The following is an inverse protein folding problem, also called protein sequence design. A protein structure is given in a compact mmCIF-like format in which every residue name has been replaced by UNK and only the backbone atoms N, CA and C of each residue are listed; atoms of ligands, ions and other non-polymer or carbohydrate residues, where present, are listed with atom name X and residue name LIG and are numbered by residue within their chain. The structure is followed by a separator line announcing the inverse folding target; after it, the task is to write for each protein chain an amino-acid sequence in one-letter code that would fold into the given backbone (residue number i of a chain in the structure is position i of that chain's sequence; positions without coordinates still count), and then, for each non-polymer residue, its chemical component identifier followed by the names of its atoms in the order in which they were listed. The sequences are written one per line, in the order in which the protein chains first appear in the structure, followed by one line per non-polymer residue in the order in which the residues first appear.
data_IF_537993148626
#
_entry.id   IF_537993148626
#
_cell.length_a   1.000
_cell.length_b   1.000
_cell.length_c   1.000
_cell.angle_alpha   90.00
_cell.angle_beta   90.00
_cell.angle_gamma   90.00
#
_symmetry.space_group_name_H-M   'P 1'
#
loop_
_entity.id
_entity.type
_entity.pdbx_description
1 polymer ?
#
# COMPACT_ATOMS: atom_id res chain seq x y z
N UNK A 1 21.32 6.90 -13.41
CA UNK A 1 20.23 6.93 -13.87
C UNK A 1 19.87 7.24 -12.06
N UNK A 2 18.12 7.18 -11.45
CA UNK A 2 18.14 7.28 -10.26
C UNK A 2 16.30 7.33 -10.46
N UNK A 3 16.09 6.92 -9.47
CA UNK A 3 14.32 6.84 -9.05
C UNK A 3 14.19 7.90 -7.96
N UNK A 4 13.42 9.41 -8.97
CA UNK A 4 13.08 10.04 -7.47
C UNK A 4 11.40 9.69 -6.81
N UNK A 5 11.69 10.94 -5.55
CA UNK A 5 10.36 10.87 -4.67
C UNK A 5 10.21 9.49 -3.38
N UNK A 6 10.21 8.66 -4.01
CA UNK A 6 9.94 7.49 -3.15
C UNK A 6 10.96 6.62 -2.60
N UNK A 7 11.62 7.87 -1.78
CA UNK A 7 12.46 7.43 -0.75
C UNK A 7 12.06 7.54 0.72
N UNK A 8 12.04 6.25 1.22
CA UNK A 8 11.43 6.38 2.58
C UNK A 8 12.14 6.17 3.52
N UNK A 9 13.97 5.97 3.48
CA UNK A 9 15.08 5.93 3.96
C UNK A 9 16.20 6.21 3.16
N UNK A 10 17.19 6.82 4.05
CA UNK A 10 18.30 7.25 3.62
C UNK A 10 19.07 6.97 4.64
N UNK A 11 20.52 5.50 3.93
CA UNK A 11 21.73 5.65 5.12
C UNK A 11 22.56 6.36 4.34
N UNK A 12 23.71 6.78 5.60
CA UNK A 12 25.12 7.45 5.40
C UNK A 12 26.23 6.42 5.63
N UNK A 13 26.94 6.51 5.18
CA UNK A 13 28.39 5.47 5.47
C UNK A 13 28.44 4.41 4.96
N UNK A 14 27.88 4.12 3.86
CA UNK A 14 27.79 3.34 2.98
C UNK A 14 28.98 3.43 1.78
N UNK A 15 29.93 3.27 1.82
CA UNK A 15 31.20 3.12 1.04
C UNK A 15 31.44 2.03 -0.13
N UNK A 16 30.39 0.68 0.61
CA UNK A 16 30.41 -0.07 -0.18
C UNK A 16 29.18 -0.26 -0.75
N UNK A 17 28.52 -0.41 -1.50
CA UNK A 17 27.16 -0.72 -1.83
C UNK A 17 26.38 -1.89 -1.55
N UNK A 18 26.94 -3.05 -0.84
CA UNK A 18 26.24 -4.18 -0.42
C UNK A 18 25.57 -3.60 0.97
N UNK A 19 26.00 -2.61 1.81
CA UNK A 19 25.38 -2.06 2.62
C UNK A 19 23.98 -2.08 2.24
N UNK A 20 23.71 -1.22 1.40
CA UNK A 20 22.80 -0.61 0.68
C UNK A 20 21.65 -2.08 0.37
N UNK A 21 22.47 -2.76 -0.05
CA UNK A 21 21.66 -4.18 -0.46
C UNK A 21 21.29 -5.15 0.75
N UNK A 22 22.15 -4.93 1.93
CA UNK A 22 21.45 -5.83 3.23
C UNK A 22 20.38 -4.62 3.89
N UNK A 23 20.59 -3.35 3.96
CA UNK A 23 19.81 -3.01 4.28
C UNK A 23 18.18 -3.39 3.99
N UNK A 24 18.14 -2.53 2.10
CA UNK A 24 17.13 -2.97 1.60
C UNK A 24 16.10 -4.34 1.69
N UNK A 25 17.45 -5.63 1.80
CA UNK A 25 16.70 -6.63 1.91
C UNK A 25 16.26 -6.96 3.30
N UNK A 26 16.67 -6.33 4.34
CA UNK A 26 16.21 -6.22 5.63
C UNK A 26 14.79 -5.51 5.87
N UNK A 27 14.11 -4.37 4.90
CA UNK A 27 12.96 -3.87 5.41
C UNK A 27 12.10 -4.73 4.01
N UNK A 28 10.79 -4.93 4.59
CA UNK A 28 10.20 -5.66 3.25
C UNK A 28 9.28 -4.93 2.48
N UNK A 29 9.38 -3.35 2.83
CA UNK A 29 9.43 -1.86 2.56
C UNK A 29 10.14 -2.06 1.10
N UNK A 30 11.27 -2.23 1.23
CA UNK A 30 12.34 -2.06 0.22
C UNK A 30 11.81 -2.88 -0.91
N UNK A 31 11.84 -1.69 -2.38
CA UNK A 31 11.59 -2.42 -3.89
C UNK A 31 12.97 -2.22 -4.52
N UNK A 32 13.30 -1.02 -4.14
CA UNK A 32 14.76 -0.21 -5.25
C UNK A 32 15.34 0.40 -4.13
N UNK A 33 17.02 0.78 -4.60
CA UNK A 33 17.66 1.75 -3.89
C UNK A 33 18.15 2.63 -5.18
N UNK A 34 19.03 3.76 -4.65
CA UNK A 34 19.30 4.69 -5.36
C UNK A 34 21.28 4.88 -4.35
N UNK A 35 22.09 4.17 -5.05
CA UNK A 35 23.03 3.97 -4.91
C UNK A 35 23.90 5.53 -4.74
N UNK A 36 24.43 6.82 -4.04
CA UNK A 36 25.01 7.55 -4.41
C UNK A 36 26.70 7.83 -3.87
N UNK A 37 27.24 6.99 -5.21
CA UNK A 37 29.05 6.77 -5.29
C UNK A 37 29.51 7.90 -4.60
N UNK A 38 29.12 8.94 -5.02
CA UNK A 38 29.91 10.63 -4.80
C UNK A 38 29.89 10.49 -3.11
N UNK A 39 28.51 10.23 -2.39
CA UNK A 39 28.23 10.58 -0.95
C UNK A 39 28.41 9.39 0.07
N UNK A 40 29.09 8.16 -0.63
CA UNK A 40 28.84 7.07 0.15
C UNK A 40 27.66 6.64 1.00
N UNK A 41 26.48 6.97 -0.12
CA UNK A 41 25.06 6.95 0.53
C UNK A 41 23.74 6.03 -0.05
N UNK A 42 23.27 5.77 0.78
CA UNK A 42 21.89 4.93 -0.40
C UNK A 42 20.64 5.21 0.11
N UNK A 43 19.68 5.46 -0.83
CA UNK A 43 18.65 5.63 -0.74
C UNK A 43 17.42 5.35 -1.18
N UNK A 44 17.05 4.28 -0.04
CA UNK A 44 16.26 3.39 -0.02
C UNK A 44 14.87 3.53 -0.64
N UNK A 45 14.12 2.93 -1.51
CA UNK A 45 13.09 3.29 -2.28
C UNK A 45 11.76 2.04 -1.88
N UNK A 46 10.68 2.70 -1.98
CA UNK A 46 9.27 1.40 -1.78
C UNK A 46 8.79 1.55 -2.94
N UNK A 47 9.44 2.14 -4.46
CA UNK A 47 8.63 1.86 -5.58
C UNK A 47 9.99 0.89 -6.56
N UNK A 48 9.67 0.47 -7.51
CA UNK A 48 10.82 0.36 -8.88
C UNK A 48 10.51 1.19 -9.75
N UNK A 49 11.33 1.56 -10.70
CA UNK A 49 11.24 1.76 -12.14
C UNK A 49 10.05 1.27 -13.03
N UNK A 50 10.11 0.47 -13.25
CA UNK A 50 8.47 -0.22 -13.44
C UNK A 50 7.31 0.92 -13.03
N UNK A 51 7.16 0.66 -11.92
CA UNK A 51 5.78 1.08 -10.70
C UNK A 51 5.86 2.86 -11.42
N UNK A 52 6.79 3.51 -11.34
CA UNK A 52 7.07 4.62 -11.51
C UNK A 52 8.03 5.12 -12.40
N UNK A 53 7.84 5.14 -14.10
CA UNK A 53 8.75 5.47 -14.90
C UNK A 53 8.78 6.73 -14.97
N UNK A 54 7.77 7.54 -14.63
CA UNK A 54 7.81 9.00 -14.83
C UNK A 54 8.72 9.46 -13.67
N UNK A 55 9.39 8.86 -12.87
CA UNK A 55 10.14 9.29 -11.67
C UNK A 55 11.25 8.41 -11.84
N UNK A 56 11.34 7.92 -12.75
CA UNK A 56 12.86 7.46 -13.26
C UNK A 56 13.71 8.08 -14.01
N UNK A 57 14.65 8.87 -13.71
CA UNK A 57 15.61 10.41 -14.55
C UNK A 57 16.91 9.83 -14.45
N UNK A 58 17.62 10.24 -15.37
CA UNK A 58 18.89 10.27 -15.88
C UNK A 58 19.38 11.06 -14.39
N UNK A 59 20.95 10.17 -13.48
CA UNK A 59 21.79 11.46 -12.75
C UNK A 59 23.21 10.59 -12.85
N UNK A 60 24.04 10.85 -12.92
CA UNK A 60 25.31 10.23 -13.20
C UNK A 60 26.07 10.39 -11.70
N UNK A 61 26.08 10.31 -11.05
CA UNK A 61 26.32 10.37 -9.64
C UNK A 61 25.30 9.12 -8.76
N UNK A 62 24.52 8.37 -9.20
CA UNK A 62 23.34 7.38 -9.01
C UNK A 62 23.72 5.99 -9.40
N UNK A 63 23.63 4.96 -9.20
CA UNK A 63 23.28 3.72 -9.42
C UNK A 63 22.30 3.52 -9.18
N UNK A 64 20.92 2.94 -9.79
CA UNK A 64 19.53 2.67 -9.72
C UNK A 64 19.96 0.85 -9.16
N UNK A 65 19.77 0.29 -8.73
CA UNK A 65 19.34 -1.05 -8.37
C UNK A 65 17.71 -1.31 -7.70
N UNK A 66 17.54 -2.13 -8.32
CA UNK A 66 15.92 -2.92 -8.21
C UNK A 66 16.10 -4.32 -7.24
N UNK A 67 15.08 -4.60 -6.00
CA UNK A 67 15.58 -5.57 -5.40
C UNK A 67 14.99 -6.57 -6.14
N UNK A 68 16.42 -7.73 -6.04
CA UNK A 68 15.74 -9.16 -7.23
C UNK A 68 15.77 -10.11 -6.01
N UNK A 69 15.99 -10.44 -4.96
CA UNK A 69 15.88 -11.44 -3.45
C UNK A 69 14.50 -11.22 -3.09
N UNK A 70 13.86 -11.94 -3.07
CA UNK A 70 12.51 -11.79 -1.52
C UNK A 70 11.99 -10.49 -1.80
N UNK A 71 11.24 -9.86 -2.80
CA UNK A 71 10.53 -8.92 -2.66
C UNK A 71 9.32 -8.88 -2.72
N UNK A 72 9.02 -8.38 -1.65
CA UNK A 72 7.39 -8.47 -1.66
C UNK A 72 6.90 -8.15 -2.77
N UNK A 73 5.27 -8.74 -3.49
CA UNK A 73 4.45 -7.70 -4.40
C UNK A 73 3.87 -6.69 -3.88
N UNK A 74 4.31 -5.48 -4.62
CA UNK A 74 3.40 -4.53 -4.80
C UNK A 74 1.48 -4.24 -4.28
N UNK A 75 1.42 -3.55 -3.09
CA UNK A 75 -0.15 -3.58 -2.75
C UNK A 75 -0.05 -5.13 -1.74
N UNK A 76 0.58 -5.81 -1.86
CA UNK A 76 0.44 -7.78 -1.31
C UNK A 76 0.67 -7.27 0.91
N UNK A 77 0.57 -5.99 1.22
CA UNK A 77 0.84 -5.80 2.92
C UNK A 77 0.48 -4.32 2.70
N UNK A 78 -0.18 -4.29 3.79
CA UNK A 78 -0.12 -2.47 4.43
C UNK A 78 1.01 -1.65 4.52
N UNK A 79 1.97 -2.27 4.95
CA UNK A 79 3.32 -1.40 4.83
C UNK A 79 3.70 -1.12 3.58
N UNK A 80 3.08 -1.62 2.43
CA UNK A 80 3.83 -1.49 0.92
C UNK A 80 2.78 -1.28 -0.07
N UNK A 81 1.54 -0.31 0.42
CA UNK A 81 0.67 -0.22 -0.20
C UNK A 81 0.67 0.36 -1.72
N UNK A 82 0.27 0.36 -3.00
CA UNK A 82 0.09 0.91 -3.95
C UNK A 82 -0.30 1.81 -4.63
N UNK A 83 -0.63 2.87 -5.60
CA UNK A 83 -1.15 3.66 -5.70
C UNK A 83 -2.18 3.34 -6.55
N UNK A 84 -2.39 2.42 -7.32
CA UNK A 84 -3.62 1.58 -8.01
C UNK A 84 -2.84 0.49 -8.74
N UNK A 85 -3.96 -0.43 -9.30
CA UNK A 85 -3.81 -1.68 -9.80
C UNK A 85 -2.97 -1.92 -11.20
N UNK A 86 -3.14 -0.79 -11.54
CA UNK A 86 -2.13 -0.23 -13.26
C UNK A 86 -0.88 -0.51 -12.78
N UNK A 87 -0.63 0.27 -11.49
CA UNK A 87 0.89 0.11 -11.16
C UNK A 87 1.14 -1.15 -10.53
N UNK A 88 0.63 -1.79 -9.84
CA UNK A 88 0.70 -3.40 -9.48
C UNK A 88 1.36 -4.28 -10.07
N UNK A 89 0.45 -3.91 -11.45
CA UNK A 89 0.61 -4.88 -12.99
C UNK A 89 1.76 -4.71 -13.42
N UNK A 90 2.26 -3.36 -13.11
CA UNK A 90 3.41 -2.48 -13.90
C UNK A 90 4.55 -2.70 -13.12
N UNK A 91 4.54 -2.85 -11.69
CA UNK A 91 5.01 -3.43 -11.15
C UNK A 91 6.37 -4.90 -10.97
N UNK A 92 5.07 -5.42 -11.45
CA UNK A 92 4.96 -7.06 -11.47
C UNK A 92 5.38 -7.92 -13.11
N UNK A 93 5.75 -6.65 -13.64
CA UNK A 93 6.34 -7.20 -14.99
C UNK A 93 5.00 -7.71 -16.00
N UNK A 94 3.65 -7.27 -15.68
CA UNK A 94 2.33 -7.71 -16.47
C UNK A 94 1.53 -8.67 -15.78
N UNK A 95 2.65 -9.41 -14.54
CA UNK A 95 2.60 -11.10 -14.23
C UNK A 95 1.26 -10.91 -13.24
N UNK A 96 0.57 -10.00 -12.23
CA UNK A 96 -0.21 -9.37 -11.85
C UNK A 96 -1.48 -10.02 -11.79
N UNK A 97 -2.51 -10.96 -10.93
CA UNK A 97 -3.41 -11.25 -11.61
C UNK A 97 -4.71 -10.82 -10.47
N UNK A 98 -6.06 -11.09 -10.48
CA UNK A 98 -7.27 -10.19 -10.87
C UNK A 98 -7.12 -10.76 -8.55
N UNK A 99 -7.45 -9.64 -7.74
CA UNK A 99 -7.55 -10.42 -6.51
C UNK A 99 -7.68 -9.07 -4.99
N UNK A 100 -7.55 -9.14 -4.38
CA UNK A 100 -7.06 -8.06 -3.31
C UNK A 100 -6.45 -7.70 -2.73
N UNK A 101 -6.12 -6.12 -3.11
CA UNK A 101 -4.49 -5.78 -2.77
C UNK A 101 -4.96 -4.73 -2.08
N UNK A 102 -3.92 -3.94 -1.38
CA UNK A 102 -3.51 -2.41 -0.43
C UNK A 102 -2.93 -1.23 -1.46
N UNK A 103 -4.43 -0.81 -1.38
CA UNK A 103 -3.83 0.53 -2.12
C UNK A 103 -4.21 1.80 -1.42
N UNK A 104 -3.24 2.97 -1.21
CA UNK A 104 -3.42 4.33 -1.34
C UNK A 104 -4.50 4.84 -1.37
N UNK A 105 -5.55 5.27 -0.66
CA UNK A 105 -6.85 6.51 -1.19
C UNK A 105 -6.45 7.83 -0.59
N UNK A 106 -7.43 8.77 -0.78
CA UNK A 106 -7.15 10.32 -0.30
C UNK A 106 -7.07 10.25 0.66
N UNK A 107 -6.88 9.51 2.15
CA UNK A 107 -6.17 10.04 3.07
C UNK A 107 -4.91 8.93 3.21
N UNK A 108 -3.96 9.64 3.22
CA UNK A 108 -2.44 8.75 2.88
C UNK A 108 -1.95 8.00 4.29
N UNK A 109 -2.40 7.75 5.24
CA UNK A 109 -1.76 7.52 6.41
C UNK A 109 -2.50 5.70 6.67
N UNK A 110 -3.64 5.13 5.99
CA UNK A 110 -4.14 4.02 6.07
C UNK A 110 -4.65 3.79 4.63
N UNK A 111 -3.91 2.30 4.44
CA UNK A 111 -4.22 1.85 3.09
C UNK A 111 -5.30 1.11 3.25
N UNK A 112 -6.07 0.41 2.17
CA UNK A 112 -7.49 0.36 2.35
C UNK A 112 -7.36 -1.26 1.37
N UNK A 113 -8.05 -2.00 2.07
CA UNK A 113 -8.18 -3.27 0.66
C UNK A 113 -9.19 -2.90 -0.66
N UNK A 114 -8.55 -3.26 -1.36
CA UNK A 114 -9.34 -2.99 -2.91
C UNK A 114 -9.21 -4.32 -4.09
N UNK A 115 -10.30 -4.51 -4.48
CA UNK A 115 -10.39 -5.54 -5.26
C UNK A 115 -9.83 -4.97 -6.67
N UNK A 116 -8.57 -5.64 -7.24
CA UNK A 116 -8.21 -4.84 -8.63
C UNK A 116 -8.75 -6.14 -9.65
N UNK A 117 -9.42 -5.93 -10.71
CA UNK A 117 -9.26 -6.85 -12.04
C UNK A 117 -7.72 -6.09 -12.74
N UNK A 118 -6.94 -7.35 -12.97
CA UNK A 118 -5.69 -6.60 -13.61
C UNK A 118 -6.09 -6.96 -14.92
N UNK A 119 -7.13 -7.17 -15.26
CA UNK A 119 -7.63 -7.83 -16.72
C UNK A 119 -7.89 -6.20 -17.22
N UNK A 120 -8.42 -4.74 -16.74
CA UNK A 120 -9.33 -4.21 -16.60
C UNK A 120 -8.29 -2.92 -15.82
N UNK A 121 -7.48 -3.29 -15.20
CA UNK A 121 -6.82 -2.70 -14.17
C UNK A 121 -7.35 -1.53 -13.91
N UNK A 122 -8.61 -1.69 -12.98
CA UNK A 122 -9.44 -1.26 -12.46
C UNK A 122 -9.81 -1.60 -11.08
N UNK A 123 -10.44 -0.74 -10.11
CA UNK A 123 -10.62 -1.27 -8.97
C UNK A 123 -12.46 -1.35 -8.86
N UNK A 124 -12.86 -2.78 -8.59
CA UNK A 124 -14.38 -3.04 -8.55
C UNK A 124 -15.01 -2.74 -6.99
N UNK A 125 -14.49 -2.96 -5.97
CA UNK A 125 -14.67 -2.93 -4.82
C UNK A 125 -13.82 -2.23 -3.54
N UNK A 126 -14.10 -1.75 -2.50
CA UNK A 126 -13.04 -1.14 -1.56
C UNK A 126 -13.41 -1.76 -0.33
N UNK A 127 -12.79 -2.22 0.60
CA UNK A 127 -12.65 -2.50 1.71
C UNK A 127 -12.05 -1.83 2.80
N UNK A 128 -13.26 -1.35 3.86
CA UNK A 128 -11.87 -0.82 4.65
C UNK A 128 -12.37 -1.79 6.11
N UNK A 129 -11.23 -2.14 6.86
CA UNK A 129 -10.99 -2.81 8.17
C UNK A 129 -11.75 -1.76 9.44
N UNK A 130 -12.35 -2.08 9.86
CA UNK A 130 -12.64 -1.17 11.23
C UNK A 130 -13.38 -1.90 12.30
N UNK A 131 -12.46 -1.66 13.80
CA UNK A 131 -13.12 -3.25 14.96
C UNK A 131 -13.02 -4.13 14.25
N UNK A 132 -12.33 -4.56 13.82
CA UNK A 132 -12.08 -5.92 13.40
C UNK A 132 -12.97 -6.75 12.07
N UNK A 133 -13.77 -5.86 11.53
CA UNK A 133 -14.75 -6.30 10.59
C UNK A 133 -14.65 -5.58 9.41
N UNK A 134 -14.26 -6.11 8.43
CA UNK A 134 -13.91 -5.65 6.81
C UNK A 134 -15.78 -5.09 6.40
N UNK A 135 -15.55 -3.94 6.09
CA UNK A 135 -16.71 -3.21 5.48
C UNK A 135 -16.03 -3.04 4.17
N UNK A 136 -17.43 -3.60 3.06
CA UNK A 136 -16.95 -3.66 1.53
C UNK A 136 -18.29 -2.23 0.82
N UNK A 137 -17.71 -1.89 -0.10
CA UNK A 137 -18.18 -1.31 -0.99
C UNK A 137 -17.99 -0.73 -2.21
N UNK A 138 -19.00 -1.00 -2.52
CA UNK A 138 -18.93 -0.66 -4.55
C UNK A 138 -18.08 0.41 -5.14
N UNK A 139 -16.88 0.07 -5.63
CA UNK A 139 -15.85 1.26 -6.52
C UNK A 139 -17.18 2.22 -7.30
N UNK A 140 -18.34 2.16 -7.46
CA UNK A 140 -19.47 2.60 -8.66
C UNK A 140 -19.76 3.68 -7.87
N UNK A 141 -20.16 3.16 -6.72
CA UNK A 141 -20.69 4.00 -5.86
C UNK A 141 -19.89 5.32 -5.60
N UNK A 142 -18.60 5.01 -4.93
CA UNK A 142 -17.70 6.73 -4.47
C UNK A 142 -17.35 7.18 -5.48
N UNK A 143 -16.96 7.09 -6.80
CA UNK A 143 -16.48 8.14 -8.05
C UNK A 143 -17.18 9.13 -8.30
N UNK A 144 -18.97 9.27 -8.05
CA UNK A 144 -19.72 9.58 -8.83
C UNK A 144 -20.15 11.37 -7.78
N UNK A 145 -19.43 11.03 -6.98
CA UNK A 145 -20.31 12.31 -6.23
C UNK A 145 -19.50 13.15 -4.78
N UNK A 146 -19.39 14.58 -4.69
CA UNK A 146 -18.83 15.32 -3.36
C UNK A 146 -20.28 15.25 -2.44
N UNK A 147 -21.76 14.34 -3.43
CA UNK A 147 -22.62 13.98 -2.42
C UNK A 147 -23.52 13.13 -2.55
N UNK A 148 -23.09 11.58 -2.46
CA UNK A 148 -24.71 10.72 -2.23
C UNK A 148 -24.19 9.68 -1.08
N UNK A 149 -25.91 9.21 -0.59
CA UNK A 149 -26.10 8.76 0.42
C UNK A 149 -25.37 7.11 0.20
N UNK A 150 -24.52 6.98 1.59
CA UNK A 150 -23.77 5.21 2.12
C UNK A 150 -25.45 4.70 1.48
N UNK A 151 -25.00 3.76 0.84
CA UNK A 151 -25.68 2.20 0.31
C UNK A 151 -25.25 1.60 1.87
N UNK A 152 -25.84 1.06 2.31
CA UNK A 152 -25.52 0.04 4.06
C UNK A 152 -24.31 -1.23 3.10
N UNK A 153 -23.43 -0.96 4.07
CA UNK A 153 -22.27 -1.89 3.77
C UNK A 153 -22.70 -3.07 3.78
N UNK A 154 -22.07 -4.23 3.07
CA UNK A 154 -22.36 -5.29 2.80
C UNK A 154 -21.48 -5.78 3.69
N UNK A 155 -21.95 -6.44 5.08
CA UNK A 155 -21.13 -7.21 6.85
C UNK A 155 -20.59 -8.30 6.09
N UNK A 156 -19.96 -8.08 5.60
CA UNK A 156 -19.43 -9.88 5.25
C UNK A 156 -18.76 -10.39 6.40
N UNK A 157 -19.14 -11.59 7.71
CA UNK A 157 -18.65 -12.08 8.47
C UNK A 157 -17.17 -12.52 8.25
N UNK A 158 -15.87 -12.03 7.98
CA UNK A 158 -14.77 -12.60 7.85
C UNK A 158 -14.66 -13.85 9.21
N UNK A 159 -14.12 -14.87 8.72
CA UNK A 159 -13.53 -16.01 9.70
C UNK A 159 -11.91 -15.64 9.58
N UNK A 160 -12.03 -14.50 10.75
CA UNK A 160 -10.36 -14.07 11.20
C UNK A 160 -10.51 -15.01 12.52
N UNK A 161 -9.10 -15.94 12.62
CA UNK A 161 -9.27 -16.67 13.70
C UNK A 161 -8.14 -15.66 14.83
N UNK A 162 -8.35 -15.73 15.87
CA UNK A 162 -8.09 -14.99 17.43
C UNK A 162 -6.52 -14.97 17.27
N UNK A 163 -5.57 -14.22 18.15
CA UNK A 163 -6.23 -13.49 19.64
C UNK A 163 -5.62 -12.12 19.92
N UNK A 164 -6.08 -10.95 21.14
CA UNK A 164 -6.06 -10.06 21.03
C UNK A 164 -5.23 -9.45 21.69
N UNK A 165 -4.67 -7.90 22.15
CA UNK A 165 -4.66 -7.22 22.74
C UNK A 165 -4.88 -5.65 22.70
N UNK A 166 -5.96 -5.06 23.42
CA UNK A 166 -5.70 -3.58 24.14
C UNK A 166 -5.98 -2.82 23.05
N UNK A 167 -7.27 -2.13 22.89
CA UNK A 167 -8.14 -0.92 22.54
C UNK A 167 -6.93 0.27 23.01
N UNK A 168 -6.69 1.64 22.91
CA UNK A 168 -7.34 2.87 23.19
C UNK A 168 -8.02 3.95 21.72
N UNK A 169 -9.16 4.06 22.90
CA UNK A 169 -10.20 4.64 21.52
C UNK A 169 -9.73 6.10 21.78
N UNK A 170 -9.78 7.21 20.46
CA UNK A 170 -10.06 8.48 20.72
C UNK A 170 -10.90 8.58 20.22
N UNK A 171 -12.11 9.28 20.29
CA UNK A 171 -12.90 10.44 20.13
C UNK A 171 -12.73 11.03 19.38
N UNK A 172 -14.03 11.85 18.47
CA UNK A 172 -14.66 13.12 18.14
C UNK A 172 -14.72 12.89 16.38
N UNK A 173 -16.04 12.89 16.13
CA UNK A 173 -17.03 14.25 15.82
C UNK A 173 -18.13 13.86 15.63
N UNK A 174 -19.41 14.52 15.90
CA UNK A 174 -20.97 15.01 15.44
C UNK A 174 -21.39 14.85 14.32
N UNK A 175 -22.28 14.06 13.86
CA UNK A 175 -23.78 14.39 13.82
C UNK A 175 -24.64 12.98 13.73
N UNK A 176 -25.24 13.08 14.19
CA UNK A 176 -26.95 12.27 14.06
C UNK A 176 -26.95 11.01 12.94
N UNK A 177 -26.84 9.68 13.37
CA UNK A 177 -27.64 8.55 12.82
C UNK A 177 -27.80 7.75 13.87
N UNK A 178 -28.58 7.47 14.90
CA UNK A 178 -28.62 6.13 15.45
C UNK A 178 -29.35 4.99 14.64
N UNK A 179 -28.76 3.64 14.81
CA UNK A 179 -29.38 2.83 14.32
C UNK A 179 -28.79 1.43 14.69
N UNK A 180 -29.76 1.52 15.80
CA UNK A 180 -30.40 0.18 16.58
C UNK A 180 -29.31 -1.18 16.83
N UNK A 181 -29.31 -1.31 18.27
CA UNK A 181 -29.01 -2.14 19.05
C UNK A 181 -29.13 -3.38 18.15
N UNK A 182 -28.44 -4.30 18.36
CA UNK A 182 -28.18 -5.73 18.07
C UNK A 182 -26.92 -6.51 18.98
N UNK A 183 -27.57 -6.60 20.54
CA UNK A 183 -26.93 -7.51 21.07
C UNK A 183 -27.07 -8.87 20.83
N UNK A 184 -25.66 -9.83 20.21
CA UNK A 184 -25.64 -11.40 20.62
C UNK A 184 -24.43 -11.83 20.67
N UNK A 185 -24.35 -12.97 21.83
CA UNK A 185 -23.09 -13.37 22.30
C UNK A 185 -22.47 -14.02 21.58
N UNK A 186 -21.16 -14.78 22.00
CA UNK A 186 -20.31 -15.67 21.34
C UNK A 186 -19.06 -15.37 20.31
N UNK A 187 -18.14 -14.20 21.12
CA UNK A 187 -16.83 -14.52 21.80
C UNK A 187 -16.16 -13.48 22.00
#
# INVERSE_FOLDING_TARGET
MMLQKHIFETITGAAVGDVCLLKCYRDVRCQSFNYVFTQDKCELSNRTKEARPEDFVPNSERYYFRRDMKRAHLGAIPELPADSCKEIKSSEGGQAVSGVYWLNFIKPDIPVLAHCDMKTEEVETVGFVHHMELFVFSSKDSLHSGKTKMKEPVRLRALVNCPPKKLDCIELWHSESCATHIEWEFC
#
